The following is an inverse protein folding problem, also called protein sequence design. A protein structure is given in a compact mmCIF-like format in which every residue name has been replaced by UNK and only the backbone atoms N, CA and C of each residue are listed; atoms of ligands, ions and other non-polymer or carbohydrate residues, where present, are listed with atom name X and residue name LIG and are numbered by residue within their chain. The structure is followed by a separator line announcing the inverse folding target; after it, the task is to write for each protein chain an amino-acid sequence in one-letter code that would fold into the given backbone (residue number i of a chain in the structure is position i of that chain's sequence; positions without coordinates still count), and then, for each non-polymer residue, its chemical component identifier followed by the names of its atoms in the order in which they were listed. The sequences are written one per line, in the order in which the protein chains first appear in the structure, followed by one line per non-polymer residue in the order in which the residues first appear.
data_IF_131758836160
#
_entry.id   IF_131758836160
#
_cell.length_a   1.000
_cell.length_b   1.000
_cell.length_c   1.000
_cell.angle_alpha   90.00
_cell.angle_beta   90.00
_cell.angle_gamma   90.00
#
_symmetry.space_group_name_H-M   'P 1'
#
loop_
_entity.id
_entity.type
_entity.pdbx_description
1 polymer ?
#
# COMPACT_ATOMS: atom_id res chain seq x y z
N UNK A 1 -4.92 3.56 -10.44
CA UNK A 1 -3.88 2.43 -8.85
C UNK A 1 -3.28 3.54 -8.52
N UNK A 2 -3.25 3.86 -6.82
CA UNK A 2 -1.92 4.47 -6.35
C UNK A 2 -1.08 3.75 -5.05
N UNK A 3 -0.25 3.78 -5.03
CA UNK A 3 0.03 3.52 -3.31
C UNK A 3 -0.19 4.03 -2.45
N UNK A 4 -1.04 3.35 -1.63
CA UNK A 4 -1.48 3.85 -0.26
C UNK A 4 -0.59 2.89 0.83
N UNK A 5 -0.46 4.07 1.62
CA UNK A 5 0.57 3.43 3.42
C UNK A 5 0.02 4.05 4.23
N UNK A 6 0.08 3.13 5.64
CA UNK A 6 -0.22 3.40 6.90
C UNK A 6 0.58 4.62 7.37
N UNK A 7 0.21 5.82 7.30
CA UNK A 7 1.43 7.02 7.56
C UNK A 7 1.34 7.03 9.51
N UNK A 8 0.55 6.40 10.21
CA UNK A 8 0.91 6.73 11.61
C UNK A 8 1.70 5.64 12.52
N UNK A 9 2.08 3.89 11.42
CA UNK A 9 2.83 3.44 11.94
C UNK A 9 4.36 3.07 11.71
N UNK A 10 5.49 3.00 13.09
CA UNK A 10 6.44 3.05 12.77
C UNK A 10 6.80 2.38 11.40
N UNK A 11 6.65 1.04 11.26
CA UNK A 11 6.59 0.10 10.30
C UNK A 11 5.36 0.32 9.61
N UNK A 12 5.33 0.63 8.41
CA UNK A 12 4.11 1.18 7.54
C UNK A 12 3.58 0.10 6.73
N UNK A 13 2.92 -0.56 6.73
CA UNK A 13 1.87 -1.52 5.82
C UNK A 13 1.76 -0.46 4.47
N UNK A 14 2.46 -1.29 2.88
CA UNK A 14 1.51 -0.72 2.11
C UNK A 14 0.34 -1.67 1.36
N UNK A 15 -0.30 -1.13 0.61
CA UNK A 15 -1.55 -0.96 0.15
C UNK A 15 -1.69 -0.70 -1.58
N UNK A 16 -2.21 -1.34 -2.66
CA UNK A 16 -2.53 -0.68 -3.84
C UNK A 16 -4.06 -0.49 -3.91
N UNK A 17 -4.33 1.06 -3.58
CA UNK A 17 -5.04 1.51 -3.33
C UNK A 17 -5.93 1.84 -5.05
N UNK A 18 -7.34 1.60 -5.34
CA UNK A 18 -7.89 1.73 -6.29
C UNK A 18 -9.83 2.61 -6.15
N UNK A 19 -9.67 4.09 -6.69
CA UNK A 19 -11.16 4.40 -6.87
C UNK A 19 -11.90 3.42 -7.84
N UNK A 20 -13.23 2.94 -7.26
CA UNK A 20 -13.99 1.99 -7.51
C UNK A 20 -15.14 3.03 -7.41
N UNK A 21 -16.30 2.75 -8.78
CA UNK A 21 -17.45 3.40 -9.10
C UNK A 21 -18.16 2.88 -8.57
N UNK A 22 -19.72 3.38 -7.67
CA UNK A 22 -20.59 2.56 -7.19
C UNK A 22 -21.64 3.25 -7.59
N UNK A 23 -22.26 3.03 -9.05
CA UNK A 23 -23.55 4.29 -9.30
C UNK A 23 -22.86 5.49 -10.01
N UNK A 24 -23.12 6.51 -8.96
CA UNK A 24 -22.79 7.61 -8.98
C UNK A 24 -21.40 8.19 -8.13
N UNK A 25 -21.37 7.78 -6.85
CA UNK A 25 -20.42 7.48 -5.90
C UNK A 25 -19.21 7.28 -6.18
N UNK A 26 -18.10 7.81 -6.44
CA UNK A 26 -16.38 7.23 -6.47
C UNK A 26 -15.96 7.01 -4.87
N UNK A 27 -15.52 5.87 -4.80
CA UNK A 27 -14.98 5.61 -3.35
C UNK A 27 -13.57 5.36 -3.51
N UNK A 28 -12.64 5.37 -2.72
CA UNK A 28 -11.47 4.60 -2.75
C UNK A 28 -11.23 3.59 -1.88
N UNK A 29 -10.87 2.39 -2.25
CA UNK A 29 -10.81 1.47 -1.49
C UNK A 29 -9.20 0.27 -1.62
N UNK A 30 -8.55 -0.23 -0.61
CA UNK A 30 -7.65 -0.78 -0.33
C UNK A 30 -7.96 -2.05 -0.93
N UNK A 31 -7.24 -2.53 -2.37
CA UNK A 31 -7.51 -3.96 -2.90
C UNK A 31 -7.05 -4.90 -2.61
N UNK A 32 -5.44 -4.64 -2.26
CA UNK A 32 -4.14 -5.52 -1.69
C UNK A 32 -3.13 -4.76 -1.09
N UNK A 33 -3.21 -5.92 -0.05
CA UNK A 33 -1.76 -5.71 0.91
C UNK A 33 -0.44 -6.02 0.43
N UNK A 34 0.47 -5.26 0.09
CA UNK A 34 1.77 -5.50 -1.00
C UNK A 34 2.75 -6.06 0.55
N UNK A 35 2.67 -5.59 1.59
CA UNK A 35 3.99 -5.80 2.55
C UNK A 35 4.32 -4.65 3.63
N UNK A 36 5.13 -5.08 4.61
CA UNK A 36 5.39 -4.21 5.55
C UNK A 36 6.54 -3.77 4.68
N UNK A 37 6.84 -1.94 5.45
CA UNK A 37 8.35 -1.85 5.21
C UNK A 37 9.39 -2.32 5.22
N UNK A 38 9.61 -2.93 6.69
CA UNK A 38 10.68 -4.04 6.85
C UNK A 38 10.89 -4.72 5.91
N UNK A 39 9.62 -5.72 5.54
CA UNK A 39 9.78 -7.01 4.93
C UNK A 39 10.15 -6.45 3.15
N UNK A 40 9.67 -5.54 3.02
CA UNK A 40 9.82 -4.87 1.53
C UNK A 40 11.56 -4.30 1.20
N UNK A 41 12.05 -3.85 2.45
CA UNK A 41 13.74 -4.02 2.36
C UNK A 41 14.59 -5.30 2.19
N UNK A 42 13.98 -5.91 2.58
CA UNK A 42 14.86 -7.46 2.92
C UNK A 42 14.79 -8.37 1.49
N UNK A 43 14.32 -7.90 0.25
CA UNK A 43 14.32 -8.07 -0.68
C UNK A 43 15.89 -7.63 -1.07
N UNK A 44 16.50 -6.96 -0.72
CA UNK A 44 17.92 -6.89 -1.31
C UNK A 44 19.28 -7.52 -0.50
N UNK A 45 19.88 -8.64 -0.32
CA UNK A 45 21.12 -9.12 0.97
C UNK A 45 22.05 -7.96 0.57
N UNK A 46 22.31 -7.19 -0.34
CA UNK A 46 23.44 -6.56 -0.63
C UNK A 46 23.03 -4.96 -0.38
N UNK A 47 23.02 -3.88 -0.07
CA UNK A 47 22.08 -2.64 -0.35
C UNK A 47 22.95 -1.32 -0.91
N UNK A 48 24.53 -2.44 -1.54
CA UNK A 48 25.63 -1.39 -2.10
C UNK A 48 25.61 -1.67 -3.54
#
# INVERSE_FOLDING_TARGET
MKLGYNTKAIDPTYYVQMGIRNGNKTTTKNIEKIGKHSELLNITDNPL
#
